data_IF_120052570080
#
_entry.id   IF_120052570080
#
_cell.length_a   1.000
_cell.length_b   1.000
_cell.length_c   1.000
_cell.angle_alpha   90.00
_cell.angle_beta   90.00
_cell.angle_gamma   90.00
#
_symmetry.space_group_name_H-M   'P 1'
#
loop_
_entity.id
_entity.type
_entity.pdbx_description
1 polymer ?
#
# COMPACT_ATOMS: atom_id res chain seq x y z
N UNK A 1 -4.14 69.17 -35.98
CA UNK A 1 -3.73 68.62 -34.54
C UNK A 1 -4.52 67.47 -33.96
N UNK A 2 -4.47 66.17 -33.53
CA UNK A 2 -5.42 65.49 -32.79
C UNK A 2 -4.48 65.25 -31.67
N UNK A 3 -4.81 65.48 -30.44
CA UNK A 3 -4.52 64.41 -29.53
C UNK A 3 -5.22 64.09 -28.36
N UNK A 4 -5.24 62.63 -28.06
CA UNK A 4 -6.43 61.77 -27.75
C UNK A 4 -5.78 61.00 -26.71
N UNK A 5 -6.60 60.63 -25.08
CA UNK A 5 -5.86 60.46 -23.83
C UNK A 5 -4.94 58.98 -24.11
N UNK A 6 -3.94 58.96 -23.44
CA UNK A 6 -3.24 57.60 -23.79
C UNK A 6 -3.76 57.03 -22.45
N UNK A 7 -4.84 55.69 -23.32
CA UNK A 7 -4.91 54.63 -21.87
C UNK A 7 -3.82 53.51 -21.50
N UNK A 8 -2.80 53.68 -20.72
CA UNK A 8 -2.34 52.78 -20.64
C UNK A 8 -2.88 51.35 -19.82
N UNK A 9 -2.93 50.20 -20.59
CA UNK A 9 -3.53 49.12 -19.86
C UNK A 9 -2.50 48.67 -18.35
N UNK A 10 -3.52 48.12 -17.68
CA UNK A 10 -2.66 47.33 -16.21
C UNK A 10 -1.22 46.63 -16.90
N UNK A 11 -0.49 46.26 -16.59
CA UNK A 11 0.49 45.07 -16.98
C UNK A 11 0.09 44.30 -15.97
N UNK A 12 -0.83 43.65 -16.65
CA UNK A 12 -0.89 42.02 -16.09
C UNK A 12 0.33 41.30 -15.79
N UNK A 13 0.70 40.95 -14.48
CA UNK A 13 1.48 40.64 -13.41
C UNK A 13 1.55 39.43 -13.65
N UNK A 14 2.10 38.64 -15.18
CA UNK A 14 2.50 37.65 -15.34
C UNK A 14 4.34 37.10 -15.44
N UNK A 15 4.85 36.71 -14.22
CA UNK A 15 6.02 36.27 -13.97
C UNK A 15 7.02 36.63 -13.12
N UNK A 16 5.97 36.62 -11.83
CA UNK A 16 7.39 37.02 -10.55
C UNK A 16 6.89 35.75 -9.69
N UNK A 17 7.43 34.31 -9.94
CA UNK A 17 7.10 32.93 -9.52
C UNK A 17 7.95 33.45 -7.99
N UNK A 18 7.36 33.60 -6.66
CA UNK A 18 8.40 33.92 -5.71
C UNK A 18 8.77 32.92 -4.91
N UNK A 19 9.91 32.91 -4.99
CA UNK A 19 10.75 32.06 -4.36
C UNK A 19 10.00 30.96 -2.58
N UNK A 20 9.46 31.90 -1.96
CA UNK A 20 8.08 31.01 -1.20
C UNK A 20 7.04 30.50 -1.57
N UNK A 21 6.83 30.59 -2.65
CA UNK A 21 5.53 29.60 -3.43
C UNK A 21 6.51 28.13 -4.05
N UNK A 22 7.57 27.91 -4.48
CA UNK A 22 8.25 26.91 -5.02
C UNK A 22 8.47 26.26 -3.86
N UNK A 23 9.30 26.95 -2.32
CA UNK A 23 9.45 26.49 -1.69
C UNK A 23 8.17 25.75 -0.52
N UNK A 24 6.82 26.53 -0.83
CA UNK A 24 5.83 25.83 0.10
C UNK A 24 5.33 24.63 -0.99
N UNK A 25 5.50 24.79 -2.26
CA UNK A 25 4.96 23.04 -3.10
C UNK A 25 5.91 22.57 -2.75
N UNK A 26 7.28 23.11 -2.81
CA UNK A 26 8.32 21.85 -2.14
C UNK A 26 7.74 20.93 -0.89
N UNK A 27 7.55 21.75 -0.04
CA UNK A 27 7.19 21.25 1.40
C UNK A 27 6.01 20.27 1.28
N UNK A 28 5.13 20.75 0.62
CA UNK A 28 3.98 19.70 0.28
C UNK A 28 3.61 18.62 -0.44
N UNK A 29 4.91 18.79 -1.61
CA UNK A 29 5.22 17.33 -1.79
C UNK A 29 6.20 16.72 -1.11
N UNK A 30 6.84 16.96 -0.35
CA UNK A 30 7.65 16.25 0.98
C UNK A 30 6.68 15.41 1.92
N UNK A 31 5.90 16.17 2.35
CA UNK A 31 5.00 15.88 2.92
C UNK A 31 3.38 14.86 2.49
N UNK A 32 3.32 14.47 1.02
CA UNK A 32 2.96 14.28 0.07
C UNK A 32 3.38 12.86 0.04
N UNK A 33 4.86 12.51 -0.32
CA UNK A 33 6.00 12.01 -0.56
C UNK A 33 5.79 11.16 0.61
N UNK A 34 6.33 11.27 1.98
CA UNK A 34 6.00 10.74 3.02
C UNK A 34 4.83 9.85 3.20
N UNK A 35 3.56 10.32 3.18
CA UNK A 35 2.25 9.39 2.73
C UNK A 35 2.04 8.50 1.67
N UNK A 36 3.21 8.11 1.02
CA UNK A 36 3.37 7.16 -0.07
C UNK A 36 2.46 7.38 -1.04
N UNK A 37 2.21 8.49 -1.81
CA UNK A 37 0.77 8.86 -2.06
C UNK A 37 1.89 8.59 -3.62
N UNK A 38 1.31 8.20 -5.08
CA UNK A 38 1.50 8.25 -6.63
C UNK A 38 1.51 9.88 -6.97
N UNK A 39 2.89 9.73 -7.99
CA UNK A 39 2.81 11.04 -8.84
C UNK A 39 1.35 11.81 -8.69
N UNK A 40 0.39 10.96 -9.21
CA UNK A 40 -0.93 11.53 -9.78
C UNK A 40 -1.93 12.11 -8.32
N UNK A 41 -1.88 11.23 -7.60
CA UNK A 41 -2.37 11.87 -6.04
C UNK A 41 -2.08 12.68 -5.65
N UNK A 42 -0.44 12.97 -5.47
CA UNK A 42 -0.12 14.30 -4.86
C UNK A 42 -0.67 15.42 -6.29
N UNK A 43 -0.60 15.58 -7.16
CA UNK A 43 -1.16 16.49 -8.13
C UNK A 43 -2.60 16.58 -7.75
N UNK A 44 -3.02 15.71 -8.19
CA UNK A 44 -4.94 15.98 -7.52
C UNK A 44 -4.63 16.59 -6.01
N UNK A 45 -4.23 16.19 -5.26
CA UNK A 45 -4.29 16.93 -3.92
C UNK A 45 -4.28 18.28 -3.58
N UNK A 46 -2.78 18.29 -4.26
CA UNK A 46 -2.19 19.60 -4.08
C UNK A 46 -3.36 20.93 -5.16
N UNK A 47 -3.61 20.17 -5.81
CA UNK A 47 -4.59 21.23 -6.87
C UNK A 47 -6.06 21.20 -5.84
N UNK A 48 -6.50 20.00 -5.21
CA UNK A 48 -7.69 20.19 -4.53
C UNK A 48 -7.69 20.93 -2.99
N UNK A 49 -6.57 20.80 -2.33
CA UNK A 49 -6.53 21.01 -0.63
C UNK A 49 -5.46 22.36 -1.03
N UNK A 50 -4.86 22.35 -1.61
CA UNK A 50 -3.97 23.87 -1.29
C UNK A 50 -3.95 24.60 -2.82
N UNK A 51 -5.21 24.52 -3.82
CA UNK A 51 -5.27 25.48 -4.66
C UNK A 51 -4.66 25.81 -6.10
N UNK A 52 -3.07 24.78 -6.00
CA UNK A 52 -2.00 25.02 -6.23
C UNK A 52 -2.28 24.06 -8.36
N UNK A 53 -1.46 25.28 -9.13
CA UNK A 53 -2.06 24.88 -10.63
C UNK A 53 -1.02 23.58 -10.51
N UNK A 54 -1.53 22.17 -11.32
CA UNK A 54 -1.22 21.04 -11.52
C UNK A 54 0.13 21.17 -12.14
N UNK A 55 -0.17 22.24 -13.68
CA UNK A 55 1.37 22.59 -14.53
C UNK A 55 2.75 23.06 -13.86
N UNK A 56 2.48 23.99 -12.74
CA UNK A 56 3.52 24.43 -11.72
C UNK A 56 3.81 22.69 -11.16
N UNK A 57 3.00 22.42 -10.37
CA UNK A 57 3.49 21.16 -9.48
C UNK A 57 3.93 20.53 -9.91
N UNK A 58 3.75 19.57 -11.70
CA UNK A 58 4.57 19.11 -12.18
C UNK A 58 5.95 19.41 -12.46
N UNK A 59 6.13 20.94 -12.86
CA UNK A 59 7.65 21.56 -12.79
C UNK A 59 8.28 21.30 -11.91
N UNK A 60 7.98 21.94 -10.54
CA UNK A 60 8.65 21.29 -8.82
C UNK A 60 8.63 20.26 -9.02
N UNK A 61 7.58 19.13 -9.05
CA UNK A 61 8.39 17.56 -8.67
C UNK A 61 9.39 17.20 -9.82
N UNK A 62 9.18 17.20 -11.18
CA UNK A 62 10.57 17.04 -11.91
C UNK A 62 11.98 17.58 -12.02
N UNK A 63 11.53 18.84 -11.21
CA UNK A 63 13.05 19.39 -10.69
C UNK A 63 13.76 18.37 -9.70
N UNK A 64 12.67 18.35 -8.65
CA UNK A 64 13.11 17.29 -7.30
C UNK A 64 13.62 16.11 -8.28
N UNK A 65 13.12 15.49 -8.68
CA UNK A 65 13.01 14.38 -9.57
C UNK A 65 14.63 14.30 -10.01
N UNK A 66 14.60 15.37 -11.27
CA UNK A 66 16.29 16.02 -11.72
C UNK A 66 17.53 15.99 -10.56
N UNK A 67 17.31 17.10 -9.73
CA UNK A 67 18.08 16.91 -8.28
C UNK A 67 18.62 15.58 -7.36
N UNK A 68 17.43 14.68 -7.37
CA UNK A 68 17.48 13.36 -6.32
C UNK A 68 17.17 11.82 -7.19
N UNK A 69 17.49 11.65 -8.12
CA UNK A 69 17.40 10.55 -8.72
C UNK A 69 16.90 9.27 -7.94
N UNK A 70 18.14 9.13 -7.38
CA UNK A 70 18.41 7.79 -6.58
C UNK A 70 17.14 7.90 -5.39
N UNK A 71 16.38 8.76 -4.84
CA UNK A 71 15.70 8.60 -3.76
C UNK A 71 13.86 8.25 -4.80
N UNK A 72 13.83 9.12 -6.00
CA UNK A 72 12.79 8.40 -6.31
C UNK A 72 12.88 7.63 -7.25
N UNK A 73 13.79 6.78 -7.37
CA UNK A 73 13.73 5.69 -7.81
C UNK A 73 13.40 4.54 -6.77
N UNK A 74 13.95 5.05 -5.32
CA UNK A 74 13.83 4.25 -4.32
C UNK A 74 12.49 3.82 -3.93
N UNK A 75 11.75 5.30 -4.12
CA UNK A 75 10.32 5.80 -3.74
C UNK A 75 9.18 5.21 -4.36
N UNK A 76 10.01 4.93 -5.93
CA UNK A 76 8.76 4.05 -7.08
C UNK A 76 8.94 2.50 -6.43
N UNK A 77 9.74 2.01 -6.36
CA UNK A 77 10.54 0.71 -5.93
C UNK A 77 9.49 0.67 -4.62
N UNK A 78 9.40 1.25 -3.54
CA UNK A 78 8.42 1.49 -2.80
C UNK A 78 6.96 1.36 -2.31
N UNK A 79 6.52 2.21 -3.32
CA UNK A 79 4.77 2.41 -3.82
C UNK A 79 4.70 0.93 -4.17
N UNK A 80 5.64 0.49 -5.64
CA UNK A 80 4.97 -1.00 -6.04
C UNK A 80 5.22 -1.85 -4.94
N UNK A 81 5.90 -2.34 -4.00
CA UNK A 81 6.14 -2.68 -2.88
C UNK A 81 4.17 -3.21 -1.92
N UNK A 82 4.02 -1.34 -1.66
CA UNK A 82 3.14 -1.18 -0.80
C UNK A 82 2.16 -1.75 -1.68
N UNK A 83 1.68 -1.44 -2.96
CA UNK A 83 0.42 -2.01 -4.00
C UNK A 83 0.59 -3.73 -4.13
N UNK A 84 1.59 -4.24 -3.66
CA UNK A 84 1.97 -5.26 -3.93
C UNK A 84 1.77 -6.59 -2.60
N UNK A 85 1.66 -5.56 -1.80
CA UNK A 85 0.99 -5.97 -0.47
C UNK A 85 -0.41 -5.91 0.07
N UNK A 86 -0.60 -4.69 -0.37
CA UNK A 86 -1.98 -4.22 -0.46
C UNK A 86 -2.94 -5.50 -1.12
N UNK A 87 -2.55 -5.81 -2.51
CA UNK A 87 -3.19 -6.67 -3.29
C UNK A 87 -3.08 -8.25 -2.70
N UNK A 88 -2.18 -8.43 -2.03
CA UNK A 88 -2.09 -10.11 -1.39
C UNK A 88 -2.52 -9.57 -0.58
N UNK A 89 -2.78 -8.59 0.63
CA UNK A 89 -3.73 -8.90 1.38
C UNK A 89 -5.47 -8.93 1.16
N UNK A 90 -5.70 -8.30 -0.09
CA UNK A 90 -6.68 -8.58 -0.44
C UNK A 90 -7.16 -9.69 -0.95
N UNK A 91 -6.06 -10.67 -1.62
CA UNK A 91 -6.20 -11.86 -2.06
C UNK A 91 -6.38 -13.06 -0.81
N UNK A 92 -5.74 -12.24 0.15
CA UNK A 92 -5.78 -13.81 1.40
C UNK A 92 -7.16 -13.12 2.06
N UNK A 93 -7.34 -12.27 2.30
CA UNK A 93 -8.48 -12.00 2.86
C UNK A 93 -9.86 -12.31 1.96
N UNK A 94 -10.28 -12.48 0.73
CA UNK A 94 -11.24 -13.59 -0.33
C UNK A 94 -10.31 -14.72 -0.36
N UNK A 95 -9.73 -15.27 0.17
CA UNK A 95 -9.60 -16.72 -0.13
C UNK A 95 -10.01 -17.19 1.56
N UNK A 96 -9.88 -16.57 3.11
CA UNK A 96 -10.18 -16.85 4.06
C UNK A 96 -12.01 -16.48 4.01
N UNK A 97 -12.47 -15.74 2.92
CA UNK A 97 -13.84 -15.89 3.07
C UNK A 97 -14.35 -16.93 2.45
N UNK A 98 -13.85 -17.51 1.29
CA UNK A 98 -14.20 -18.66 0.83
C UNK A 98 -14.49 -19.94 1.80
N UNK A 99 -13.21 -19.92 2.28
CA UNK A 99 -13.01 -21.27 3.37
C UNK A 99 -14.08 -21.19 4.30
N UNK A 100 -14.27 -20.07 4.90
CA UNK A 100 -15.22 -20.09 6.31
C UNK A 100 -16.86 -20.17 5.73
N UNK A 101 -17.07 -19.69 4.29
CA UNK A 101 -18.12 -19.89 3.99
C UNK A 101 -18.36 -21.34 3.11
N UNK A 102 -17.19 -22.25 3.36
CA UNK A 102 -17.14 -23.59 2.97
C UNK A 102 -17.14 -24.16 3.72
N UNK A 103 -17.69 -23.92 5.40
CA UNK A 103 -17.19 -25.21 6.65
C UNK A 103 -18.84 -25.12 7.02
N UNK A 104 -19.17 -26.11 6.24
CA UNK A 104 -20.76 -26.76 6.90
C UNK A 104 -19.84 -28.18 7.17
N UNK A 105 -19.81 -29.00 8.67
CA UNK A 105 -19.47 -30.07 8.68
C UNK A 105 -20.36 -30.81 7.95
N UNK A 106 -19.45 -32.24 6.86
CA UNK A 106 -19.32 -33.49 6.62
C UNK A 106 -20.82 -33.62 5.64
N UNK A 107 -20.72 -34.68 4.26
CA UNK A 107 -21.26 -35.97 4.73
C UNK A 107 -19.43 -37.30 3.77
N UNK A 108 -19.92 -38.07 4.59
CA UNK A 108 -18.71 -39.27 4.59
C UNK A 108 -18.82 -39.76 2.60
N UNK A 109 -17.43 -39.65 3.00
CA UNK A 109 -17.21 -40.55 1.28
C UNK A 109 -17.90 -41.86 1.28
N UNK A 110 -18.37 -42.67 0.20
CA UNK A 110 -19.35 -43.80 0.18
C UNK A 110 -17.65 -44.76 0.03
N UNK A 111 -17.65 -45.79 1.33
CA UNK A 111 -16.97 -46.75 0.64
C UNK A 111 -17.52 -47.91 -0.37
N UNK A 112 -16.31 -47.89 -1.59
CA UNK A 112 -16.56 -49.24 -2.30
C UNK A 112 -15.52 -50.04 -1.68
N UNK A 113 -16.38 -50.94 -1.39
CA UNK A 113 -16.12 -52.29 -1.38
C UNK A 113 -15.52 -53.10 -2.61
N UNK A 114 -14.13 -53.89 -2.17
CA UNK A 114 -13.87 -54.71 -2.96
C UNK A 114 -12.88 -55.25 -2.71
N UNK A 115 -12.78 -56.33 -2.18
CA UNK A 115 -12.11 -57.41 -1.88
C UNK A 115 -11.27 -58.50 -2.13
N UNK A 116 -9.92 -58.01 -2.58
CA UNK A 116 -9.01 -60.20 -2.74
C UNK A 116 -8.00 -60.00 -2.88
N UNK A 117 -6.84 -59.61 -1.92
CA UNK A 117 -5.99 -61.01 -1.62
C UNK A 117 -5.05 -60.21 -0.81
N UNK A 118 -4.78 -61.00 -0.09
CA UNK A 118 -3.60 -61.51 0.89
C UNK A 118 -2.39 -61.26 1.06
N UNK A 119 -1.43 -60.37 2.01
CA UNK A 119 -0.26 -60.71 2.36
C UNK A 119 -0.49 -59.65 4.24
N UNK A 120 -0.22 -60.20 4.76
CA UNK A 120 0.84 -60.64 5.80
C UNK A 120 1.18 -58.79 6.75
N UNK A 121 0.86 -57.82 7.34
CA UNK A 121 1.38 -57.74 8.35
C UNK A 121 0.71 -57.03 9.81
N UNK A 122 0.76 -57.64 11.13
CA UNK A 122 0.08 -57.60 11.78
C UNK A 122 0.37 -56.09 12.56
N UNK A 123 -0.50 -55.19 12.90
CA UNK A 123 -0.50 -54.68 14.23
C UNK A 123 -2.33 -54.07 14.78
N UNK A 124 -2.32 -53.99 16.28
CA UNK A 124 -3.50 -53.55 16.53
C UNK A 124 -3.86 -52.53 17.15
N UNK A 125 -5.21 -51.89 17.24
CA UNK A 125 -5.56 -51.01 17.16
C UNK A 125 -5.76 -49.99 18.56
N UNK A 126 -5.21 -48.54 18.58
CA UNK A 126 -5.29 -47.78 19.53
C UNK A 126 -6.27 -46.61 19.29
N UNK A 127 -7.27 -46.51 20.16
CA UNK A 127 -8.40 -45.99 20.60
C UNK A 127 -7.54 -44.41 20.89
N UNK A 128 -8.26 -43.08 20.57
CA UNK A 128 -8.89 -42.27 21.27
C UNK A 128 -8.98 -40.93 20.43
N UNK A 129 -10.57 -40.33 20.93
CA UNK A 129 -10.44 -39.47 20.38
C UNK A 129 -10.08 -38.24 21.73
N UNK A 130 -9.15 -37.38 20.99
CA UNK A 130 -8.34 -36.19 21.84
C UNK A 130 -9.22 -35.24 21.16
N UNK A 131 -10.55 -34.69 21.56
CA UNK A 131 -10.94 -33.76 21.96
C UNK A 131 -11.07 -33.38 23.67
N UNK A 132 -9.45 -32.79 23.87
CA UNK A 132 -9.68 -31.91 24.94
C UNK A 132 -8.13 -31.60 25.64
N UNK A 133 -7.91 -30.89 25.97
CA UNK A 133 -7.37 -30.53 26.83
C UNK A 133 -5.57 -30.80 26.46
N UNK A 134 -4.65 -29.48 26.08
CA UNK A 134 -3.56 -29.09 27.32
C UNK A 134 -2.47 -29.89 27.32
N UNK A 135 -1.81 -30.27 26.50
CA UNK A 135 -0.24 -30.90 27.14
C UNK A 135 0.79 -30.63 26.05
N UNK A 136 1.31 -29.57 25.89
CA UNK A 136 2.24 -28.78 25.82
C UNK A 136 3.05 -27.57 26.94
N UNK A 137 3.47 -27.71 27.55
CA UNK A 137 3.82 -26.07 28.40
C UNK A 137 4.64 -25.76 27.65
N UNK A 138 4.55 -24.81 27.52
CA UNK A 138 5.79 -23.46 26.96
C UNK A 138 5.87 -23.13 24.93
N UNK A 139 4.54 -23.66 24.31
CA UNK A 139 4.56 -22.95 23.01
C UNK A 139 3.28 -22.20 23.15
N UNK A 140 4.12 -20.83 23.69
CA UNK A 140 2.65 -19.63 22.86
C UNK A 140 2.66 -19.80 21.73
N UNK A 141 1.51 -19.77 21.13
CA UNK A 141 1.23 -19.51 19.44
C UNK A 141 1.26 -17.58 19.68
N UNK A 142 1.98 -17.24 19.13
CA UNK A 142 2.51 -16.12 19.29
C UNK A 142 1.87 -16.25 17.87
N UNK A 143 1.51 -15.10 17.24
CA UNK A 143 1.24 -14.95 16.16
C UNK A 143 2.60 -14.51 15.52
N UNK A 144 2.86 -15.71 14.28
CA UNK A 144 3.92 -15.44 13.60
C UNK A 144 4.33 -14.53 13.00
N UNK A 145 3.36 -13.59 12.47
CA UNK A 145 3.49 -12.08 11.75
C UNK A 145 2.30 -11.18 12.69
N UNK A 146 3.58 -10.44 13.68
CA UNK A 146 2.80 -9.27 13.83
C UNK A 146 2.18 -8.75 12.42
N UNK A 147 1.00 -7.88 12.51
CA UNK A 147 0.56 -6.74 11.25
C UNK A 147 2.17 -5.90 11.32
N UNK A 148 2.30 -6.16 9.47
CA UNK A 148 3.14 -5.51 8.99
C UNK A 148 2.89 -3.56 9.72
N UNK A 149 3.47 -3.58 10.72
CA UNK A 149 3.20 -2.12 11.33
C UNK A 149 4.05 -1.10 9.82
N UNK A 150 2.85 -0.68 9.28
CA UNK A 150 3.39 0.00 7.90
C UNK A 150 3.91 1.42 9.05
N UNK A 151 5.49 1.10 8.90
CA UNK A 151 6.16 1.74 9.60
C UNK A 151 6.48 3.06 9.06
N UNK A 152 5.26 4.13 9.41
CA UNK A 152 5.28 5.27 8.89
C UNK A 152 6.41 6.37 9.15
N UNK A 153 7.39 5.45 10.42
CA UNK A 153 8.43 6.14 10.97
C UNK A 153 9.62 6.16 10.09
N UNK A 154 9.55 5.07 9.06
CA UNK A 154 11.08 4.84 7.81
C UNK A 154 10.90 6.13 6.91
N UNK A 155 10.24 7.01 7.07
CA UNK A 155 10.04 8.31 6.35
C UNK A 155 10.56 9.51 7.07
N UNK A 156 11.23 9.09 8.20
CA UNK A 156 12.20 9.88 9.16
C UNK A 156 13.87 10.29 8.40
N UNK A 157 13.98 9.85 7.44
CA UNK A 157 15.37 10.43 6.72
C UNK A 157 15.29 11.66 6.36
N UNK A 158 14.90 12.59 6.76
CA UNK A 158 14.54 14.30 6.67
C UNK A 158 14.11 14.87 7.96
N UNK A 159 15.49 15.11 9.06
CA UNK A 159 15.30 15.89 9.74
C UNK A 159 16.73 16.13 10.40
#
# INVERSE_FOLDING_TARGET
MADAPQSTPPAKDAGTFNWNEILRVQNLIERCLQQCMSQADIIATLQTQANVDPTFTRTVWQKLEEQNPSFFHAYTAHLQLKEQILAFNYLVAQQREMTEKGTQPAPSFPSTTNNNNKSSSSNPPLYEDVRKSDIFPGFKREPLLSPIKTDLDTCSFFT
#
